data_IF_455803841510
#
_entry.id   IF_455803841510
#
_cell.length_a   1.000
_cell.length_b   1.000
_cell.length_c   1.000
_cell.angle_alpha   90.00
_cell.angle_beta   90.00
_cell.angle_gamma   90.00
#
_symmetry.space_group_name_H-M   'P 1'
#
loop_
_entity.id
_entity.type
_entity.pdbx_description
1 polymer ?
#
# COMPACT_ATOMS: atom_id res chain seq x y z
N UNK A 1 -11.14 -28.01 29.91
CA UNK A 1 -12.15 -26.74 28.14
C UNK A 1 -11.44 -25.18 28.46
N UNK A 2 -9.99 -25.17 28.85
CA UNK A 2 -9.94 -23.98 28.80
C UNK A 2 -9.09 -23.09 28.12
N UNK A 3 -7.93 -24.27 27.46
CA UNK A 3 -6.65 -24.04 26.65
C UNK A 3 -7.18 -23.93 25.29
N UNK A 4 -8.83 -24.24 24.91
CA UNK A 4 -9.34 -24.35 23.40
C UNK A 4 -10.16 -22.98 23.63
N UNK A 5 -10.23 -22.37 24.19
CA UNK A 5 -10.84 -20.80 23.49
C UNK A 5 -9.56 -20.22 23.70
N UNK A 6 -8.34 -20.50 23.99
CA UNK A 6 -7.17 -19.64 23.70
C UNK A 6 -6.49 -19.96 22.29
N UNK A 7 -6.77 -21.36 21.72
CA UNK A 7 -5.97 -21.21 20.74
C UNK A 7 -7.42 -21.25 19.43
N UNK A 8 -8.71 -20.73 19.82
CA UNK A 8 -9.73 -20.32 18.54
C UNK A 8 -9.45 -18.80 18.60
N UNK A 9 -8.71 -18.04 19.96
CA UNK A 9 -8.45 -16.26 19.69
C UNK A 9 -7.65 -16.63 18.79
N UNK A 10 -6.37 -17.50 18.63
CA UNK A 10 -5.25 -17.18 17.97
C UNK A 10 -5.48 -17.67 16.19
N UNK A 11 -6.59 -18.22 16.01
CA UNK A 11 -7.25 -18.29 14.73
C UNK A 11 -7.82 -17.13 13.82
N UNK A 12 -8.32 -16.03 14.79
CA UNK A 12 -9.05 -14.87 14.10
C UNK A 12 -7.91 -14.01 13.94
N UNK A 13 -7.16 -14.03 13.47
CA UNK A 13 -5.65 -13.14 13.14
C UNK A 13 -6.00 -13.60 11.57
N UNK A 14 -7.12 -13.37 10.38
CA UNK A 14 -6.99 -13.73 9.31
C UNK A 14 -7.85 -12.70 8.59
N UNK A 15 -7.10 -12.10 7.67
CA UNK A 15 -7.91 -11.28 6.30
C UNK A 15 -8.08 -10.19 6.58
N UNK A 16 -7.12 -9.24 6.97
CA UNK A 16 -6.86 -7.59 6.55
C UNK A 16 -5.80 -6.82 6.60
N UNK A 17 -4.78 -6.57 5.27
CA UNK A 17 -3.75 -6.54 5.82
C UNK A 17 -3.48 -5.13 6.09
N UNK A 18 -4.16 -4.62 6.59
CA UNK A 18 -4.38 -2.89 7.11
C UNK A 18 -3.79 -3.11 8.27
N UNK A 19 -2.80 -1.98 8.82
CA UNK A 19 -2.47 -1.81 9.98
C UNK A 19 -3.28 -1.11 10.86
N UNK A 20 -3.78 -1.39 12.44
CA UNK A 20 -4.55 -0.75 13.20
C UNK A 20 -4.31 0.63 13.10
N UNK A 21 -2.34 1.02 13.35
CA UNK A 21 -2.51 2.22 13.34
C UNK A 21 -3.00 3.35 12.01
N UNK A 22 -2.83 2.18 10.98
CA UNK A 22 -3.59 2.91 9.41
C UNK A 22 -5.42 3.27 9.82
N UNK A 23 -5.73 2.60 10.35
CA UNK A 23 -7.79 2.74 10.60
C UNK A 23 -7.79 3.29 11.51
N UNK A 24 -7.18 3.82 12.55
CA UNK A 24 -6.91 4.99 13.73
C UNK A 24 -6.37 6.85 12.93
N UNK A 25 -5.22 6.30 11.98
CA UNK A 25 -5.16 7.63 11.28
C UNK A 25 -6.20 7.82 10.34
N UNK A 26 -6.80 7.16 9.88
CA UNK A 26 -7.93 7.54 8.59
C UNK A 26 -9.17 8.14 9.28
N UNK A 27 -9.25 7.18 10.55
CA UNK A 27 -10.51 7.27 11.64
C UNK A 27 -10.73 8.89 11.87
N UNK A 28 -9.67 9.70 12.41
CA UNK A 28 -9.67 10.35 12.44
C UNK A 28 -9.35 12.21 11.26
N UNK A 29 -9.38 10.99 9.80
CA UNK A 29 -8.85 11.99 9.27
C UNK A 29 -10.88 12.09 7.95
N UNK A 30 -10.89 13.20 8.20
CA UNK A 30 -12.05 13.85 7.35
C UNK A 30 -12.08 14.07 5.88
N UNK A 31 -13.29 14.22 5.42
CA UNK A 31 -13.61 15.13 3.75
C UNK A 31 -12.43 16.33 3.67
N UNK A 32 -12.46 17.08 4.44
CA UNK A 32 -12.04 18.37 4.16
C UNK A 32 -10.11 17.88 4.67
N UNK A 33 -9.75 17.35 5.58
CA UNK A 33 -8.51 16.59 5.79
C UNK A 33 -7.99 16.47 4.40
N UNK A 34 -8.48 15.54 3.59
CA UNK A 34 -8.14 14.64 2.15
C UNK A 34 -8.42 15.85 0.99
N UNK A 35 -9.02 16.89 0.91
CA UNK A 35 -9.75 17.78 0.40
C UNK A 35 -8.12 19.09 -0.32
N UNK A 36 -7.32 18.84 1.35
CA UNK A 36 -6.65 20.22 1.42
C UNK A 36 -4.99 19.49 0.96
N UNK A 37 -4.97 18.50 1.10
CA UNK A 37 -3.36 17.67 0.44
C UNK A 37 -3.11 18.32 -0.60
N UNK A 38 -1.87 18.71 -0.32
CA UNK A 38 -1.12 19.01 -1.58
C UNK A 38 -0.58 17.60 -2.51
N UNK A 39 -1.16 17.47 -3.77
CA UNK A 39 -0.91 15.83 -4.19
C UNK A 39 0.56 16.15 -5.37
N UNK A 40 1.38 17.02 -5.20
CA UNK A 40 2.62 17.17 -5.67
C UNK A 40 3.18 16.50 -4.18
N UNK A 41 2.90 16.57 -3.26
CA UNK A 41 3.61 15.79 -1.45
C UNK A 41 3.33 14.67 -1.27
N UNK A 42 2.38 14.25 -1.97
CA UNK A 42 1.90 12.80 -1.78
C UNK A 42 3.10 11.40 -2.48
N UNK A 43 3.65 10.76 -1.37
CA UNK A 43 4.13 9.47 -1.97
C UNK A 43 4.28 8.43 -1.17
N UNK A 44 4.60 7.36 -2.73
CA UNK A 44 4.41 6.15 -2.06
C UNK A 44 6.28 5.30 -1.49
N UNK A 45 5.64 3.88 -1.03
CA UNK A 45 7.07 3.70 -0.34
C UNK A 45 6.91 2.00 -0.75
N UNK A 46 7.59 1.27 -1.64
CA UNK A 46 7.84 0.09 -1.41
C UNK A 46 9.06 -0.42 -0.75
N UNK A 47 8.96 -1.50 0.53
CA UNK A 47 10.30 -2.41 0.81
C UNK A 47 10.35 -3.38 0.48
N UNK A 48 10.66 -3.99 -0.48
CA UNK A 48 10.80 -5.39 -0.84
C UNK A 48 12.38 -6.16 -0.70
N UNK A 49 12.67 -7.50 -0.54
CA UNK A 49 13.53 -8.17 -0.63
C UNK A 49 14.54 -7.62 -2.01
N UNK A 50 15.68 -7.56 -1.99
CA UNK A 50 16.56 -7.01 -3.28
C UNK A 50 17.11 -8.02 -4.65
N UNK A 51 16.50 -8.84 -4.02
CA UNK A 51 16.23 -9.80 -5.23
C UNK A 51 15.08 -9.67 -6.07
N UNK A 52 14.30 -8.84 -5.53
CA UNK A 52 12.83 -9.09 -6.10
C UNK A 52 12.90 -7.98 -7.02
N UNK A 53 12.48 -8.08 -8.37
CA UNK A 53 12.35 -6.86 -9.39
C UNK A 53 10.73 -6.52 -9.44
N UNK A 54 10.55 -5.15 -9.43
CA UNK A 54 9.01 -4.17 -9.34
C UNK A 54 9.17 -4.19 -11.09
N UNK A 55 7.94 -4.96 -11.90
CA UNK A 55 7.23 -4.52 -12.94
C UNK A 55 6.99 -3.53 -12.96
N UNK A 56 5.82 -2.97 -12.04
CA UNK A 56 4.79 -1.80 -11.87
C UNK A 56 4.26 -1.96 -10.44
N UNK A 57 4.45 -0.55 -10.39
CA UNK A 57 3.42 -0.02 -8.92
C UNK A 57 2.00 0.92 -9.24
N UNK A 58 0.59 0.58 -9.11
CA UNK A 58 -0.37 1.40 -9.40
C UNK A 58 -1.22 1.54 -7.95
N UNK A 59 -1.51 2.88 -8.20
CA UNK A 59 -2.67 2.86 -6.82
C UNK A 59 -4.47 2.99 -8.06
N UNK A 60 -5.15 2.65 -7.93
CA UNK A 60 -6.54 2.95 -8.04
C UNK A 60 -7.53 3.41 -7.37
N UNK A 61 -8.65 3.68 -7.90
CA UNK A 61 -9.96 4.56 -6.87
C UNK A 61 -11.04 4.40 -7.56
N UNK A 62 -12.22 3.97 -6.49
CA UNK A 62 -13.17 3.75 -7.84
C UNK A 62 -13.93 4.65 -6.98
N UNK A 63 -14.74 5.59 -7.18
CA UNK A 63 -16.01 6.40 -6.98
C UNK A 63 -17.05 5.84 -7.23
N UNK A 64 -18.12 6.00 -6.28
CA UNK A 64 -19.39 5.76 -6.28
C UNK A 64 -20.41 7.13 -6.49
N UNK A 65 -21.10 7.12 -7.45
CA UNK A 65 -21.49 8.30 -7.99
C UNK A 65 -23.04 8.25 -8.02
N UNK A 66 -24.00 9.12 -7.32
CA UNK A 66 -25.78 8.95 -7.72
C UNK A 66 -25.67 8.31 -9.62
N UNK A 67 -24.61 8.71 -10.06
CA UNK A 67 -25.11 8.87 -11.95
C UNK A 67 -23.57 8.04 -12.47
N UNK A 68 -23.68 6.90 -11.16
CA UNK A 68 -22.40 5.97 -12.04
C UNK A 68 -21.47 5.97 -11.35
N UNK A 69 -20.32 4.84 -12.19
CA UNK A 69 -18.96 4.42 -11.34
C UNK A 69 -18.01 5.22 -12.13
N UNK A 70 -17.39 5.43 -11.59
CA UNK A 70 -16.20 6.30 -11.59
C UNK A 70 -14.73 5.43 -11.44
N UNK A 71 -13.85 5.01 -12.58
CA UNK A 71 -12.41 4.44 -12.36
C UNK A 71 -11.76 5.78 -12.19
N UNK A 72 -10.66 5.64 -11.50
CA UNK A 72 -9.39 6.35 -11.24
C UNK A 72 -8.08 5.70 -11.36
N UNK A 73 -7.33 5.76 -12.02
CA UNK A 73 -5.58 5.32 -11.69
C UNK A 73 -4.97 6.27 -11.69
N UNK A 74 -3.99 5.99 -10.85
CA UNK A 74 -3.15 7.05 -10.47
C UNK A 74 -1.73 6.33 -10.60
N UNK A 75 -0.99 6.34 -11.89
CA UNK A 75 0.01 5.70 -12.19
C UNK A 75 1.59 6.54 -11.65
N UNK A 76 2.08 5.80 -10.98
CA UNK A 76 3.14 6.72 -10.13
C UNK A 76 4.79 6.29 -10.65
N UNK A 77 5.37 7.79 -10.20
CA UNK A 77 7.21 7.74 -11.02
C UNK A 77 8.07 7.71 -9.87
N UNK A 78 9.07 6.92 -10.42
CA UNK A 78 10.22 6.37 -9.33
C UNK A 78 11.06 7.74 -9.06
N UNK A 79 10.83 8.38 -8.01
CA UNK A 79 12.32 9.12 -8.04
C UNK A 79 13.50 8.20 -6.91
N UNK A 80 13.49 7.30 -6.17
CA UNK A 80 14.92 6.93 -5.56
C UNK A 80 14.59 5.38 -5.21
N UNK A 81 15.93 4.65 -5.46
CA UNK A 81 15.88 3.41 -5.15
C UNK A 81 17.09 3.39 -4.12
N UNK A 82 16.80 3.22 -2.71
CA UNK A 82 17.81 2.54 -2.09
C UNK A 82 18.11 1.10 -1.56
N UNK A 83 19.56 0.92 -1.38
CA UNK A 83 19.41 -0.64 -1.00
C UNK A 83 19.33 -0.47 1.08
N UNK A 84 18.82 -1.08 1.42
CA UNK A 84 18.78 -1.12 3.17
C UNK A 84 19.85 -2.72 3.05
N UNK A 85 20.63 -2.39 3.70
CA UNK A 85 22.26 -3.35 4.40
C UNK A 85 21.37 -3.88 5.47
N UNK A 86 21.88 -5.24 5.33
CA UNK A 86 21.96 -6.44 6.66
C UNK A 86 21.92 -5.22 7.82
N UNK A 87 21.30 -5.81 9.29
CA UNK A 87 21.34 -5.57 10.04
C UNK A 87 21.20 -6.91 10.99
N UNK A 88 22.23 -6.92 11.53
CA UNK A 88 22.88 -7.81 12.88
C UNK A 88 22.68 -7.48 13.93
N UNK A 89 21.60 -8.13 14.99
CA UNK A 89 21.70 -7.67 16.32
C UNK A 89 21.91 -9.28 16.87
N UNK A 90 22.20 -9.04 18.21
CA UNK A 90 21.99 -10.30 19.04
C UNK A 90 20.99 -11.39 18.65
N UNK A 91 19.79 -10.53 18.67
CA UNK A 91 18.63 -11.50 18.58
C UNK A 91 18.50 -11.89 16.95
N UNK A 92 18.45 -11.21 16.26
CA UNK A 92 18.00 -11.17 14.89
C UNK A 92 18.83 -10.79 13.55
N UNK A 93 18.46 -11.13 12.21
CA UNK A 93 19.72 -10.80 11.56
C UNK A 93 18.51 -10.67 10.41
N UNK A 94 18.53 -9.50 9.42
CA UNK A 94 17.62 -9.04 8.53
C UNK A 94 18.12 -9.36 7.38
N UNK A 95 17.24 -9.72 6.31
CA UNK A 95 17.92 -9.83 5.16
C UNK A 95 18.33 -8.36 4.19
N UNK A 96 18.81 -8.34 2.70
CA UNK A 96 19.56 -7.07 2.25
C UNK A 96 17.96 -6.78 1.79
N UNK A 97 17.46 -5.49 1.66
CA UNK A 97 15.85 -4.76 1.01
C UNK A 97 16.18 -3.68 0.26
N UNK A 98 15.30 -3.82 -0.68
CA UNK A 98 15.29 -2.25 -1.74
C UNK A 98 14.10 -1.52 -0.80
N UNK A 99 14.38 0.01 -0.83
CA UNK A 99 13.27 0.78 -0.76
C UNK A 99 13.34 1.34 -1.93
N UNK A 100 11.92 1.08 -2.47
CA UNK A 100 11.80 1.79 -3.78
C UNK A 100 10.67 3.36 -3.61
N UNK A 101 10.79 4.77 -3.67
CA UNK A 101 10.14 5.80 -3.62
C UNK A 101 9.73 6.71 -4.73
N UNK A 102 8.79 6.74 -4.73
CA UNK A 102 7.36 7.50 -5.64
C UNK A 102 7.01 8.50 -5.08
N UNK A 103 6.78 8.99 -6.27
CA UNK A 103 5.41 10.21 -6.46
C UNK A 103 4.30 10.07 -7.34
N UNK A 104 3.24 10.92 -7.25
CA UNK A 104 2.13 10.33 -8.13
C UNK A 104 2.83 11.21 -9.47
N UNK A 105 2.66 10.48 -10.57
CA UNK A 105 2.93 11.04 -11.62
C UNK A 105 2.22 12.21 -12.15
N UNK A 106 2.27 13.07 -12.99
CA UNK A 106 1.29 14.43 -13.80
C UNK A 106 -0.26 13.67 -13.57
N UNK A 107 -0.53 13.21 -14.49
CA UNK A 107 -1.83 12.57 -14.60
C UNK A 107 -2.33 11.78 -13.18
N UNK A 108 -1.65 11.27 -12.86
CA UNK A 108 -2.34 10.70 -11.22
C UNK A 108 -2.55 12.04 -10.36
N UNK A 109 -1.41 13.30 -10.63
CA UNK A 109 -2.27 14.51 -9.48
C UNK A 109 -3.26 14.83 -10.35
N UNK A 110 -3.37 15.11 -11.60
CA UNK A 110 -4.82 15.44 -12.13
C UNK A 110 -6.24 14.82 -11.79
N UNK A 111 -5.41 13.02 -11.52
CA UNK A 111 -6.76 12.47 -11.26
C UNK A 111 -7.26 12.54 -9.42
N UNK A 112 -6.35 13.12 -9.15
CA UNK A 112 -6.17 12.97 -7.36
C UNK A 112 -7.18 14.41 -6.89
N UNK A 113 -6.65 15.28 -8.02
CA UNK A 113 -7.99 16.60 -8.23
C UNK A 113 -9.80 16.28 -8.09
N UNK A 114 -9.91 15.25 -9.12
CA UNK A 114 -11.01 14.83 -9.15
C UNK A 114 -11.41 14.05 -8.02
N UNK A 115 -10.76 12.98 -7.44
CA UNK A 115 -10.52 12.52 -6.28
C UNK A 115 -11.21 13.14 -5.21
N UNK A 116 -10.59 14.30 -4.59
CA UNK A 116 -10.69 15.31 -3.97
C UNK A 116 -12.57 16.19 -4.37
N UNK A 117 -12.57 16.37 -5.62
CA UNK A 117 -14.16 16.98 -5.35
C UNK A 117 -15.03 15.76 -5.43
N UNK A 118 -14.67 14.59 -5.57
CA UNK A 118 -15.87 14.03 -5.20
C UNK A 118 -15.94 13.50 -3.83
N UNK A 119 -14.85 13.52 -2.94
CA UNK A 119 -14.94 13.85 -1.78
C UNK A 119 -15.85 14.60 -1.11
N UNK A 120 -15.72 16.29 -1.48
CA UNK A 120 -16.23 17.07 -1.59
C UNK A 120 -17.78 17.16 -1.46
N UNK A 121 -18.21 16.31 -2.25
CA UNK A 121 -19.44 15.83 -2.87
C UNK A 121 -20.31 14.88 -2.36
N UNK A 122 -19.66 14.18 -1.37
CA UNK A 122 -19.97 13.19 -0.02
C UNK A 122 -20.04 11.67 -1.08
N UNK A 123 -19.74 11.59 -2.00
CA UNK A 123 -19.15 10.58 -2.93
C UNK A 123 -18.24 9.54 -2.24
N UNK A 124 -19.10 7.92 -2.00
CA UNK A 124 -18.46 7.05 -1.77
C UNK A 124 -17.14 6.20 -2.52
N UNK A 125 -16.35 5.97 -1.90
CA UNK A 125 -15.00 5.49 -2.64
C UNK A 125 -14.32 4.25 -2.17
N UNK A 126 -13.66 3.71 -2.85
CA UNK A 126 -12.90 2.39 -2.78
C UNK A 126 -11.58 2.78 -2.94
N UNK A 127 -10.23 2.65 -2.41
CA UNK A 127 -8.90 2.15 -2.94
C UNK A 127 -8.18 1.10 -2.73
N UNK A 128 -7.38 0.87 -4.04
CA UNK A 128 -6.85 -0.16 -4.08
C UNK A 128 -5.20 0.16 -4.29
N UNK A 129 -4.36 -0.51 -4.16
CA UNK A 129 -3.26 -0.80 -4.26
C UNK A 129 -2.73 -2.16 -4.97
N UNK A 130 -2.21 -2.01 -6.32
CA UNK A 130 -1.72 -3.13 -6.98
C UNK A 130 -0.34 -3.34 -7.14
N UNK A 131 0.38 -4.20 -6.72
CA UNK A 131 2.18 -4.57 -7.25
C UNK A 131 2.18 -5.48 -7.64
N UNK A 132 2.86 -5.04 -8.81
CA UNK A 132 3.49 -6.45 -9.88
C UNK A 132 4.56 -6.14 -10.07
N UNK A 133 5.49 -7.42 -9.72
CA UNK A 133 6.42 -8.13 -9.71
C UNK A 133 7.24 -8.80 -10.94
N UNK A 134 8.15 -8.17 -10.98
CA UNK A 134 9.22 -9.01 -12.39
C UNK A 134 8.63 -10.69 -12.56
N UNK A 135 8.56 -11.24 -13.97
CA UNK A 135 8.44 -12.77 -13.98
C UNK A 135 9.58 -13.20 -13.56
N UNK A 136 10.88 -12.23 -13.50
CA UNK A 136 11.94 -13.14 -13.38
C UNK A 136 12.36 -13.20 -12.17
N UNK A 137 11.41 -12.80 -11.31
CA UNK A 137 11.98 -12.64 -9.87
C UNK A 137 12.09 -14.05 -9.46
N UNK A 138 13.05 -14.68 -8.48
CA UNK A 138 13.44 -15.84 -8.05
C UNK A 138 12.41 -16.24 -7.50
N UNK A 139 12.28 -17.91 -7.75
CA UNK A 139 10.64 -18.94 -6.99
C UNK A 139 11.05 -19.25 -5.60
N UNK A 140 11.35 -18.05 -4.82
CA UNK A 140 11.86 -18.08 -3.28
C UNK A 140 10.24 -16.81 -2.23
N UNK A 141 9.89 -17.60 -1.23
CA UNK A 141 9.06 -16.19 -0.58
C UNK A 141 9.99 -15.31 -0.46
N UNK A 142 9.20 -14.09 -0.32
CA UNK A 142 10.03 -12.83 -0.36
C UNK A 142 8.65 -11.74 0.44
N UNK A 143 9.08 -10.80 1.26
CA UNK A 143 7.85 -9.95 1.67
C UNK A 143 8.21 -8.49 1.27
N UNK A 144 6.94 -7.75 1.10
CA UNK A 144 6.87 -6.48 0.52
C UNK A 144 6.12 -5.51 1.77
N UNK A 145 6.51 -4.35 1.98
CA UNK A 145 6.00 -3.21 2.96
C UNK A 145 5.07 -2.20 2.13
N UNK A 146 4.23 -2.16 1.89
CA UNK A 146 3.84 -0.87 1.37
C UNK A 146 3.37 0.24 2.33
N UNK A 147 3.79 1.95 1.99
CA UNK A 147 3.58 2.60 2.81
C UNK A 147 3.17 3.74 1.62
N UNK A 148 2.40 4.71 2.37
CA UNK A 148 1.73 5.49 1.75
C UNK A 148 2.15 7.03 2.98
N UNK A 149 2.72 8.31 1.77
CA UNK A 149 2.74 9.17 2.86
C UNK A 149 1.62 11.13 2.18
N UNK A 150 0.83 11.04 2.87
CA UNK A 150 -0.54 12.10 2.27
C UNK A 150 0.40 13.68 2.69
N UNK A 151 0.79 13.93 3.40
CA UNK A 151 1.39 15.21 4.15
C UNK A 151 3.12 14.84 4.82
N UNK A 152 4.27 15.60 4.35
CA UNK A 152 5.37 15.43 5.00
C UNK A 152 5.16 15.64 6.56
N UNK A 153 4.31 16.57 6.98
CA UNK A 153 4.54 16.85 8.50
C UNK A 153 3.58 15.74 9.10
N UNK A 154 3.12 14.89 8.90
CA UNK A 154 2.38 13.51 9.29
C UNK A 154 3.16 12.19 9.02
N UNK A 155 3.93 12.25 7.91
CA UNK A 155 4.89 11.24 7.36
C UNK A 155 4.55 9.54 7.12
N UNK A 156 4.94 8.72 7.10
CA UNK A 156 4.40 7.19 6.47
C UNK A 156 3.88 6.55 7.14
N UNK A 157 1.93 6.60 6.87
CA UNK A 157 1.26 5.54 6.95
C UNK A 157 1.55 3.91 6.21
N UNK A 158 1.28 3.32 7.04
CA UNK A 158 1.48 1.65 6.66
C UNK A 158 0.43 1.45 5.57
N UNK A 159 0.10 0.80 4.34
CA UNK A 159 -1.03 0.37 3.70
C UNK A 159 -0.49 -1.16 3.82
N UNK A 160 0.72 -1.80 3.55
CA UNK A 160 0.54 -3.34 3.82
C UNK A 160 1.50 -3.27 4.45
N UNK A 161 1.76 -4.05 5.67
CA UNK A 161 2.76 -4.56 6.47
C UNK A 161 3.12 -5.87 6.35
N UNK A 162 4.64 -5.85 5.73
CA UNK A 162 5.50 -7.19 5.84
C UNK A 162 4.77 -8.53 5.48
N UNK A 163 4.08 -8.45 4.17
CA UNK A 163 3.15 -9.21 3.21
C UNK A 163 4.12 -10.34 2.68
N UNK A 164 3.73 -11.65 2.73
CA UNK A 164 4.48 -12.82 2.16
C UNK A 164 3.88 -13.04 0.97
N UNK A 165 4.31 -13.34 0.25
CA UNK A 165 4.24 -13.74 -1.57
C UNK A 165 4.83 -15.23 -1.29
N UNK A 166 3.83 -16.09 -1.73
CA UNK A 166 4.32 -16.97 -2.36
C UNK A 166 4.59 -17.28 -3.66
N UNK A 167 6.01 -18.02 -4.58
CA UNK A 167 5.96 -17.75 -5.42
C UNK A 167 5.59 -18.83 -6.53
N UNK A 168 4.79 -19.01 -6.89
CA UNK A 168 4.72 -20.62 -7.99
C UNK A 168 5.36 -20.11 -8.88
N UNK A 169 5.62 -22.01 -9.40
CA UNK A 169 6.33 -22.21 -11.03
C UNK A 169 6.18 -21.69 -12.20
N UNK A 170 4.47 -20.98 -11.46
CA UNK A 170 4.19 -19.92 -13.39
C UNK A 170 4.22 -18.76 -13.19
N UNK A 171 5.01 -18.16 -12.39
CA UNK A 171 5.22 -16.70 -12.34
C UNK A 171 4.25 -15.71 -10.93
N UNK A 172 4.42 -14.63 -11.00
CA UNK A 172 4.04 -14.18 -9.88
C UNK A 172 2.87 -13.24 -9.57
N UNK A 173 1.81 -13.94 -9.10
CA UNK A 173 0.24 -13.35 -8.88
C UNK A 173 0.74 -12.03 -8.46
N UNK A 174 -0.20 -10.86 -8.81
CA UNK A 174 0.05 -9.50 -8.06
C UNK A 174 -0.92 -10.09 -6.53
N UNK A 175 -0.23 -8.68 -5.77
CA UNK A 175 -0.62 -8.46 -4.47
C UNK A 175 -2.34 -7.28 -4.92
N UNK A 176 -2.83 -7.54 -4.31
CA UNK A 176 -4.27 -6.54 -4.34
C UNK A 176 -4.30 -6.49 -2.53
N UNK A 177 -4.73 -4.87 -2.55
CA UNK A 177 -5.15 -4.57 -0.84
C UNK A 177 -6.11 -3.46 -1.25
N UNK A 178 -7.80 -3.83 -0.44
CA UNK A 178 -8.55 -2.94 -0.87
C UNK A 178 -8.65 -2.04 0.43
N UNK A 179 -8.73 -0.68 0.57
CA UNK A 179 -9.02 -0.13 1.13
C UNK A 179 -10.93 0.35 1.32
N UNK A 180 -11.41 -0.26 2.55
CA UNK A 180 -12.82 0.36 2.24
C UNK A 180 -13.17 1.90 3.10
N UNK A 181 -13.87 2.70 2.46
CA UNK A 181 -14.55 3.66 3.50
C UNK A 181 -16.15 4.13 3.01
#
# INVERSE_FOLDING_TARGET
MKYLLMVLLLLLSGCSSVPLSTLTHFATFDEQDFAELDPNQIRARLVVDDFVKLKDISLKAQINAANGVQQLEFPLTLISKEILPVRKSWIFTTQVRARYQYELSPQARQNFVKLQQALLKGHKYNCDVNVVFDEHTPPQPFKYTVKLMLDPDNGYITMIDNREMAVSKSGVTSGNSEMLR
#
